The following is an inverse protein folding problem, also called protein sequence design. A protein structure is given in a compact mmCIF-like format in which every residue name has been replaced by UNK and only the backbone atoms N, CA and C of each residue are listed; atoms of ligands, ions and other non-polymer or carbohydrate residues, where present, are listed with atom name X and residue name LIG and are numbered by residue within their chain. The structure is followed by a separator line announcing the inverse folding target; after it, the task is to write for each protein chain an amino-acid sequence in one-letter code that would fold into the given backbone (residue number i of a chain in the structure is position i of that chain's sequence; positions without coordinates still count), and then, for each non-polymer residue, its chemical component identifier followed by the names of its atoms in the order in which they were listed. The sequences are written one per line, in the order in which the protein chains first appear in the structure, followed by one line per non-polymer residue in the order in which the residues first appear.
data_IF_635430963161
#
_entry.id   IF_635430963161
#
_cell.length_a   1.000
_cell.length_b   1.000
_cell.length_c   1.000
_cell.angle_alpha   90.00
_cell.angle_beta   90.00
_cell.angle_gamma   90.00
#
_symmetry.space_group_name_H-M   'P 1'
#
loop_
_entity.id
_entity.type
_entity.pdbx_description
1 polymer ?
#
# COMPACT_ATOMS: atom_id res chain seq x y z
N UNK A 1 -9.21 2.07 13.01
CA UNK A 1 -8.12 1.73 13.03
C UNK A 1 -6.98 1.82 14.25
N UNK A 2 -7.21 0.32 15.19
CA UNK A 2 -7.13 0.18 16.15
C UNK A 2 -6.00 -0.62 16.22
N UNK A 3 -4.97 -1.18 15.18
CA UNK A 3 -3.27 -1.57 15.26
C UNK A 3 -2.69 -1.29 15.67
N UNK A 4 -2.19 0.10 16.24
CA UNK A 4 -1.12 1.22 16.63
C UNK A 4 -0.67 0.41 17.82
N UNK A 5 -1.73 -0.26 19.19
CA UNK A 5 -1.30 -0.49 20.47
C UNK A 5 -0.21 -2.03 19.97
N UNK A 6 -0.70 -3.06 19.04
CA UNK A 6 -0.25 -4.33 19.19
C UNK A 6 0.90 -4.56 18.31
N UNK A 7 1.18 -3.50 17.22
CA UNK A 7 2.11 -3.02 16.60
C UNK A 7 3.25 -2.54 17.74
N UNK A 8 2.81 -1.95 18.94
CA UNK A 8 3.99 -1.64 19.24
C UNK A 8 4.60 -2.72 20.27
N UNK A 9 3.90 -3.64 20.70
CA UNK A 9 4.58 -4.44 21.83
C UNK A 9 5.24 -5.51 20.70
N UNK A 10 4.97 -6.09 19.72
CA UNK A 10 5.86 -6.99 18.84
C UNK A 10 7.23 -6.34 18.06
N UNK A 11 7.01 -4.83 18.21
CA UNK A 11 8.07 -4.55 17.07
C UNK A 11 9.36 -4.05 18.36
N UNK A 12 9.45 -4.08 19.32
CA UNK A 12 10.61 -3.75 20.53
C UNK A 12 11.87 -4.61 20.12
N UNK A 13 11.42 -6.27 19.08
CA UNK A 13 12.49 -6.82 19.53
C UNK A 13 12.98 -7.52 18.37
N UNK A 14 12.11 -8.19 17.46
CA UNK A 14 12.59 -8.51 16.31
C UNK A 14 12.18 -8.79 14.93
N UNK A 15 11.94 -7.39 14.49
CA UNK A 15 11.16 -7.32 12.86
C UNK A 15 11.71 -6.20 12.83
N UNK A 16 12.43 -5.92 11.40
CA UNK A 16 14.00 -4.86 10.86
C UNK A 16 12.89 -4.29 9.75
N UNK A 17 11.98 -5.41 9.18
CA UNK A 17 11.68 -5.42 7.43
C UNK A 17 9.71 -5.91 7.52
N UNK A 18 8.91 -4.70 7.00
CA UNK A 18 8.10 -4.72 7.37
C UNK A 18 7.35 -4.65 5.85
N UNK A 19 6.11 -5.65 5.69
CA UNK A 19 4.82 -5.10 4.65
C UNK A 19 3.49 -5.36 5.38
N UNK A 20 3.84 -3.45 4.79
CA UNK A 20 2.29 -3.40 5.01
C UNK A 20 1.12 -3.23 4.23
N UNK A 21 0.37 -4.19 4.42
CA UNK A 21 -1.14 -4.01 3.32
C UNK A 21 -2.42 -3.78 3.90
N UNK A 22 -2.58 -2.25 3.51
CA UNK A 22 -3.55 -1.58 3.56
C UNK A 22 -4.60 -1.64 2.23
N UNK A 23 -6.27 -2.11 3.18
CA UNK A 23 -7.43 -2.14 2.10
C UNK A 23 -7.91 -0.49 1.17
N UNK A 24 -8.14 -0.22 0.25
CA UNK A 24 -8.23 1.00 -0.50
C UNK A 24 -9.91 1.52 0.34
N UNK A 25 -10.93 0.81 1.03
CA UNK A 25 -12.07 0.79 1.42
C UNK A 25 -11.54 1.57 2.92
N UNK A 26 -10.54 1.32 3.43
CA UNK A 26 -9.82 1.61 4.75
C UNK A 26 -9.54 3.22 4.50
N UNK A 27 -9.15 3.14 3.46
CA UNK A 27 -8.52 4.73 3.50
C UNK A 27 -10.09 5.82 2.70
N UNK A 28 -10.92 5.09 2.67
CA UNK A 28 -12.40 5.96 2.34
C UNK A 28 -13.16 6.18 3.59
N UNK A 29 -12.63 5.37 4.72
CA UNK A 29 -13.49 5.80 5.94
C UNK A 29 -14.79 5.87 6.15
N UNK A 30 -15.38 6.84 5.98
CA UNK A 30 -17.15 6.61 6.35
C UNK A 30 -17.91 7.05 4.41
N UNK A 31 -16.80 7.97 3.93
CA UNK A 31 -17.64 8.05 2.66
C UNK A 31 -17.43 6.54 1.77
N UNK A 32 -18.10 6.88 0.86
CA UNK A 32 -18.72 5.73 0.28
C UNK A 32 -17.29 5.94 -1.01
N UNK A 33 -16.79 6.55 -2.01
CA UNK A 33 -15.51 6.71 -2.82
C UNK A 33 -14.76 7.59 -1.99
N UNK A 34 -13.66 7.32 -2.53
CA UNK A 34 -12.27 8.10 -2.56
C UNK A 34 -11.68 8.53 -1.31
N UNK A 35 -10.72 9.36 -0.54
CA UNK A 35 -10.43 9.48 0.73
C UNK A 35 -11.69 9.82 1.51
N UNK A 36 -10.75 9.42 2.81
CA UNK A 36 -10.67 10.29 4.11
C UNK A 36 -9.86 10.73 4.56
N UNK A 37 -9.40 12.02 4.36
CA UNK A 37 -7.87 12.62 4.38
C UNK A 37 -7.48 12.44 5.70
N UNK A 38 -7.95 13.28 6.79
CA UNK A 38 -7.83 12.42 8.12
C UNK A 38 -7.57 10.87 8.60
N UNK A 39 -7.82 9.95 8.02
CA UNK A 39 -7.25 8.78 7.97
C UNK A 39 -6.10 8.61 7.07
N UNK A 40 -5.56 9.07 6.22
CA UNK A 40 -4.83 9.03 5.33
C UNK A 40 -3.62 9.72 6.08
N UNK A 41 -4.19 10.91 6.83
CA UNK A 41 -3.34 11.56 7.88
C UNK A 41 -2.82 10.57 8.58
N UNK A 42 -3.51 10.43 9.59
CA UNK A 42 -3.09 9.49 10.65
C UNK A 42 -2.47 7.67 10.25
N UNK A 43 -2.55 7.64 8.72
CA UNK A 43 -1.67 6.38 8.47
C UNK A 43 -0.03 7.41 8.26
N UNK A 44 -0.26 8.13 7.78
CA UNK A 44 0.96 8.73 7.59
C UNK A 44 1.69 8.93 8.62
N UNK A 45 1.55 10.01 9.94
CA UNK A 45 1.80 9.97 10.74
C UNK A 45 2.68 8.70 11.79
N UNK A 46 1.58 7.70 11.78
CA UNK A 46 1.90 6.06 12.23
C UNK A 46 3.23 5.84 11.24
N UNK A 47 2.77 5.60 10.07
CA UNK A 47 4.62 5.34 9.27
C UNK A 47 5.26 5.94 9.59
N UNK A 48 5.78 7.77 9.79
CA UNK A 48 6.33 8.13 10.16
C UNK A 48 7.04 7.62 11.86
N UNK A 49 6.15 7.20 12.43
CA UNK A 49 6.60 6.67 13.76
C UNK A 49 7.42 5.14 13.70
N UNK A 50 6.84 4.30 12.76
CA UNK A 50 7.55 3.30 12.85
C UNK A 50 8.92 3.43 12.40
N UNK A 51 8.99 4.22 11.01
CA UNK A 51 10.16 4.82 10.28
C UNK A 51 11.09 5.13 11.10
N UNK A 52 11.10 6.12 12.29
CA UNK A 52 11.69 6.85 13.15
C UNK A 52 12.60 5.63 14.35
N UNK A 53 11.70 4.38 14.18
CA UNK A 53 12.91 3.68 15.15
C UNK A 53 13.70 2.76 13.73
N UNK A 54 14.15 3.21 12.69
CA UNK A 54 15.38 2.82 11.68
C UNK A 54 14.42 0.82 11.14
N UNK A 55 13.48 1.02 11.19
CA UNK A 55 12.36 -0.10 10.30
C UNK A 55 12.36 0.71 8.82
N UNK A 56 12.80 -0.79 8.00
CA UNK A 56 12.28 -0.63 6.44
C UNK A 56 10.84 -0.83 6.52
N UNK A 57 10.17 0.01 5.72
CA UNK A 57 8.67 -0.27 5.47
C UNK A 57 8.20 -0.42 4.08
N UNK A 58 7.91 -1.18 3.71
CA UNK A 58 7.16 -2.12 2.20
C UNK A 58 5.87 -1.86 2.67
N UNK A 59 5.09 -0.86 1.45
CA UNK A 59 3.41 -0.57 1.76
C UNK A 59 2.80 -1.35 0.26
N UNK A 60 1.98 -2.09 0.46
CA UNK A 60 0.77 -2.31 -0.58
C UNK A 60 -0.70 -1.73 -0.28
N UNK A 61 -1.46 -0.94 -1.01
CA UNK A 61 -2.21 -0.39 -0.97
C UNK A 61 -3.31 -1.21 -2.40
N UNK A 62 -4.67 -1.26 -1.26
CA UNK A 62 -5.92 -1.68 -2.29
C UNK A 62 -6.42 -0.59 -2.92
N UNK A 63 -7.72 -0.93 -4.02
CA UNK A 63 -8.01 0.13 -4.45
C UNK A 63 -9.59 -0.03 -4.56
N UNK A 64 -10.32 -0.47 -3.58
CA UNK A 64 -11.64 -1.07 -3.54
C UNK A 64 -12.04 0.61 -3.34
N UNK A 65 -11.31 2.06 -2.90
CA UNK A 65 -12.33 2.91 -2.59
C UNK A 65 -12.22 3.61 -3.67
N UNK A 66 -12.06 3.22 -4.58
CA UNK A 66 -12.13 3.81 -6.17
C UNK A 66 -12.82 2.47 -7.47
N UNK A 67 -13.03 1.44 -7.40
CA UNK A 67 -13.15 0.70 -8.18
C UNK A 67 -13.55 -0.99 -7.08
N UNK A 68 -14.97 -1.12 -7.12
CA UNK A 68 -15.46 -2.16 -6.55
C UNK A 68 -15.76 -3.05 -7.94
N UNK A 69 -15.01 -4.61 -7.58
CA UNK A 69 -15.34 -5.06 -7.85
C UNK A 69 -16.81 -5.79 -8.35
N UNK A 70 -17.32 -5.97 -7.30
CA UNK A 70 -19.36 -5.91 -7.21
C UNK A 70 -19.75 -4.66 -8.09
N UNK A 71 -19.37 -3.68 -8.28
CA UNK A 71 -19.80 -2.58 -9.09
C UNK A 71 -19.97 -2.63 -10.68
N UNK A 72 -19.41 -3.89 -11.06
CA UNK A 72 -19.14 -4.12 -12.53
C UNK A 72 -19.70 -5.37 -12.66
N UNK A 73 -20.14 -6.06 -12.17
CA UNK A 73 -20.85 -7.42 -12.13
C UNK A 73 -22.19 -7.36 -13.23
N UNK A 74 -23.01 -5.81 -13.41
CA UNK A 74 -23.45 -5.99 -14.87
C UNK A 74 -23.20 -6.02 -16.72
N UNK A 75 -21.99 -6.78 -16.64
CA UNK A 75 -21.74 -7.06 -17.75
C UNK A 75 -21.08 -5.91 -18.29
N UNK A 76 -21.07 -5.20 -18.13
CA UNK A 76 -20.70 -3.25 -18.98
C UNK A 76 -19.05 -3.21 -18.91
N UNK A 77 -18.35 -3.94 -18.18
CA UNK A 77 -17.08 -3.86 -18.16
C UNK A 77 -16.47 -5.75 -18.21
N UNK A 78 -15.43 -5.78 -18.77
CA UNK A 78 -15.11 -7.08 -18.34
C UNK A 78 -14.07 -7.26 -17.60
N UNK A 79 -13.64 -8.55 -17.21
CA UNK A 79 -13.27 -8.39 -15.69
C UNK A 79 -11.22 -8.40 -15.72
N UNK A 80 -10.77 -8.45 -16.86
CA UNK A 80 -9.24 -7.87 -17.33
C UNK A 80 -9.74 -6.58 -17.19
N UNK A 81 -10.83 -5.42 -17.80
CA UNK A 81 -10.42 -4.22 -17.80
C UNK A 81 -10.50 -3.47 -16.27
N UNK A 82 -11.11 -4.35 -15.90
CA UNK A 82 -11.97 -3.81 -14.68
C UNK A 82 -10.66 -4.15 -13.27
N UNK A 83 -9.78 -5.34 -12.95
CA UNK A 83 -8.84 -5.40 -13.13
C UNK A 83 -7.35 -4.29 -13.11
N UNK A 84 -7.55 -4.02 -14.00
CA UNK A 84 -6.50 -2.49 -14.71
C UNK A 84 -6.97 -1.58 -14.21
N UNK A 85 -8.46 -1.22 -14.47
CA UNK A 85 -8.89 -0.17 -13.25
C UNK A 85 -8.67 -0.12 -11.94
N UNK A 86 -8.85 -1.11 -11.14
CA UNK A 86 -8.10 -1.31 -10.04
C UNK A 86 -6.90 -1.47 -9.71
N UNK A 87 -6.24 -1.72 -10.41
CA UNK A 87 -4.48 -1.45 -10.57
C UNK A 87 -4.43 0.25 -10.59
N UNK A 88 -4.65 0.69 -11.45
CA UNK A 88 -5.13 2.27 -11.73
C UNK A 88 -5.16 2.69 -10.59
N UNK A 89 -6.61 2.67 -9.75
CA UNK A 89 -6.78 2.75 -7.77
C UNK A 89 -5.84 2.82 -7.39
N UNK A 90 -5.14 1.92 -7.25
CA UNK A 90 -3.95 1.58 -6.21
C UNK A 90 -2.38 2.61 -6.50
N UNK A 91 -2.63 3.05 -7.68
CA UNK A 91 -1.67 4.38 -7.63
C UNK A 91 -2.14 5.48 -7.20
N UNK A 92 -3.66 5.98 -7.89
CA UNK A 92 -3.99 6.73 -7.13
C UNK A 92 -3.65 6.97 -5.53
N UNK A 93 -4.21 5.85 -4.81
CA UNK A 93 -4.02 5.40 -3.45
C UNK A 93 -2.12 6.25 -3.26
N UNK A 94 -1.82 5.55 -3.83
CA UNK A 94 -0.07 5.36 -3.33
C UNK A 94 0.50 6.80 -3.61
N UNK A 95 -0.07 7.72 -4.54
CA UNK A 95 0.48 9.10 -4.87
C UNK A 95 -0.35 10.03 -3.60
N UNK A 96 -1.41 9.57 -3.41
CA UNK A 96 -1.76 10.43 -2.33
C UNK A 96 -0.93 10.25 -0.91
N UNK A 97 -0.75 9.09 -0.69
CA UNK A 97 0.11 8.44 0.78
C UNK A 97 1.40 8.81 0.82
N UNK A 98 2.01 8.78 -0.60
CA UNK A 98 3.47 9.46 -1.12
C UNK A 98 3.52 11.08 -0.96
N UNK A 99 2.34 12.00 -1.24
CA UNK A 99 2.30 13.24 -1.30
C UNK A 99 2.26 13.16 0.75
N UNK A 100 1.41 12.82 1.39
CA UNK A 100 0.93 12.91 2.63
C UNK A 100 2.56 12.84 3.48
N UNK A 101 3.12 11.45 3.07
CA UNK A 101 4.36 11.37 3.49
C UNK A 101 5.95 12.19 3.24
N UNK A 102 5.66 12.80 2.37
CA UNK A 102 6.49 13.60 1.78
C UNK A 102 6.33 15.22 2.65
N UNK A 103 4.80 15.45 2.98
CA UNK A 103 4.56 17.00 3.46
C UNK A 103 4.70 16.73 4.85
N UNK A 104 4.95 15.77 5.78
CA UNK A 104 5.36 15.12 6.91
C UNK A 104 6.81 15.38 7.27
N UNK A 105 7.64 15.21 6.22
CA UNK A 105 9.23 14.87 6.03
C UNK A 105 9.99 13.33 5.95
N UNK A 106 8.81 12.28 5.71
CA UNK A 106 9.13 11.02 5.57
C UNK A 106 9.40 10.69 3.75
N UNK A 107 10.57 11.01 3.53
CA UNK A 107 10.92 10.31 1.96
C UNK A 107 10.30 8.97 1.48
N UNK A 108 9.75 8.62 0.61
CA UNK A 108 9.07 7.79 0.08
C UNK A 108 9.17 7.58 -1.42
N UNK A 109 8.74 6.33 -2.37
CA UNK A 109 8.73 6.50 -3.55
C UNK A 109 7.44 5.42 -3.78
N UNK A 110 6.83 5.74 -4.96
CA UNK A 110 5.81 5.05 -5.26
C UNK A 110 6.81 4.03 -6.72
N UNK A 111 6.60 3.10 -6.55
CA UNK A 111 7.01 1.74 -7.65
C UNK A 111 5.74 1.00 -8.16
N UNK A 112 5.81 1.17 -9.63
CA UNK A 112 4.48 0.46 -10.14
C UNK A 112 4.58 -0.59 -10.74
N UNK A 113 3.74 -1.42 -10.81
CA UNK A 113 3.83 -3.09 -11.62
C UNK A 113 3.91 -2.89 -13.29
N UNK A 114 2.75 -1.94 -13.74
CA UNK A 114 2.77 -1.41 -14.98
C UNK A 114 3.51 -0.42 -15.21
N UNK A 115 3.91 -0.19 -16.46
CA UNK A 115 4.74 1.18 -16.70
C UNK A 115 3.65 2.50 -16.83
N UNK A 116 3.91 3.28 -15.74
CA UNK A 116 3.32 4.82 -15.82
C UNK A 116 4.71 5.52 -15.87
N UNK A 117 5.76 5.94 -16.37
CA UNK A 117 7.05 6.59 -15.83
C UNK A 117 7.06 7.85 -15.54
N UNK A 118 5.77 8.40 -15.91
CA UNK A 118 5.84 10.45 -15.81
C UNK A 118 4.96 10.11 -14.65
N UNK A 119 4.72 9.37 -13.84
CA UNK A 119 3.71 9.53 -12.98
C UNK A 119 4.37 8.21 -11.44
N UNK A 120 5.33 7.20 -11.64
CA UNK A 120 6.04 6.82 -11.13
C UNK A 120 7.01 5.85 -11.62
N UNK A 121 8.22 5.35 -10.26
CA UNK A 121 8.70 4.58 -10.98
C UNK A 121 8.48 3.10 -11.20
N UNK A 122 9.18 2.41 -12.60
CA UNK A 122 8.60 1.12 -12.90
C UNK A 122 9.38 0.32 -11.86
N UNK A 123 8.85 -0.98 -11.39
CA UNK A 123 8.99 -1.78 -10.83
C UNK A 123 10.20 -2.44 -10.47
N UNK A 124 11.64 -2.34 -9.88
CA UNK A 124 12.78 -3.06 -10.32
C UNK A 124 13.24 -3.26 -8.66
N UNK A 125 13.23 -4.98 -8.80
CA UNK A 125 13.65 -5.37 -7.39
C UNK A 125 14.90 -4.92 -6.51
N UNK A 126 16.35 -4.60 -7.26
CA UNK A 126 17.42 -4.24 -6.96
C UNK A 126 16.66 -2.81 -6.81
N UNK A 127 16.25 -1.57 -7.16
CA UNK A 127 15.50 -0.17 -6.88
C UNK A 127 14.98 -0.13 -5.50
N UNK A 128 13.96 -1.41 -5.61
CA UNK A 128 13.18 -1.02 -4.12
C UNK A 128 13.97 -1.15 -3.13
N UNK A 129 14.85 -2.23 -2.82
CA UNK A 129 15.85 -2.66 -2.08
C UNK A 129 16.46 -1.60 -1.58
N UNK A 130 17.15 -0.94 -2.87
CA UNK A 130 18.17 0.15 -2.24
C UNK A 130 17.56 1.68 -2.13
N UNK A 131 16.36 1.79 -2.28
CA UNK A 131 15.06 2.93 -1.24
C UNK A 131 15.40 2.45 -0.11
N UNK A 132 14.82 1.33 0.25
CA UNK A 132 14.52 0.47 1.41
C UNK A 132 15.99 0.84 2.42
N UNK A 133 17.13 0.33 1.77
CA UNK A 133 18.41 0.37 2.77
C UNK A 133 18.72 2.10 2.93
N UNK A 134 18.18 2.82 2.01
CA UNK A 134 18.31 4.20 2.21
C UNK A 134 17.24 5.07 3.61
N UNK A 135 16.79 4.10 4.18
CA UNK A 135 15.52 4.64 4.78
C UNK A 135 14.28 4.93 3.99
N UNK A 136 14.60 4.80 3.10
CA UNK A 136 12.86 5.45 2.40
C UNK A 136 11.33 4.28 2.29
N UNK A 137 10.27 4.77 2.95
CA UNK A 137 9.70 3.75 2.48
C UNK A 137 9.04 3.82 1.08
N UNK A 138 8.97 2.20 0.94
CA UNK A 138 8.40 1.95 -0.70
C UNK A 138 7.04 1.77 -0.53
N UNK A 139 6.25 2.08 -1.47
CA UNK A 139 4.84 2.16 -1.98
C UNK A 139 4.77 1.47 -3.33
N UNK A 140 4.03 -0.30 -3.19
CA UNK A 140 4.14 -0.86 -4.28
C UNK A 140 2.19 -0.62 -4.70
N UNK A 141 2.89 0.08 -5.79
CA UNK A 141 1.12 0.27 -7.01
C UNK A 141 0.92 -0.83 -7.89
N UNK A 142 -0.19 -0.98 -8.75
CA UNK A 142 -0.44 -1.64 -9.68
C UNK A 142 -0.83 -3.42 -9.18
N UNK A 143 -0.76 -3.57 -8.14
CA UNK A 143 -1.00 -4.85 -7.67
C UNK A 143 0.30 -5.69 -8.15
N UNK A 144 0.31 -6.70 -8.88
CA UNK A 144 1.22 -7.57 -9.27
C UNK A 144 1.74 -7.26 -10.62
N UNK A 145 0.73 -6.19 -11.52
CA UNK A 145 0.61 -6.01 -12.80
C UNK A 145 0.06 -7.15 -14.00
N UNK A 146 -0.54 -8.22 -13.34
CA UNK A 146 -1.49 -8.71 -14.18
C UNK A 146 -2.89 -8.87 -13.39
N UNK A 147 -3.83 -9.00 -14.33
CA UNK A 147 -5.60 -9.26 -14.25
C UNK A 147 -5.51 -10.60 -13.17
N UNK A 148 -6.46 -10.86 -12.39
CA UNK A 148 -6.85 -11.79 -11.62
C UNK A 148 -6.67 -12.11 -10.22
N UNK A 149 -5.08 -11.49 -10.05
CA UNK A 149 -4.39 -11.35 -8.82
C UNK A 149 -5.15 -10.22 -7.96
N UNK A 150 -5.37 -10.36 -6.86
CA UNK A 150 -5.37 -9.64 -5.52
C UNK A 150 -4.64 -8.99 -4.95
N UNK A 151 -4.67 -7.66 -4.30
CA UNK A 151 -3.20 -6.76 -4.08
C UNK A 151 -2.97 -7.75 -2.73
N UNK A 152 -3.49 -8.47 -1.92
CA UNK A 152 -3.17 -9.39 -1.11
C UNK A 152 -2.20 -10.38 -1.58
N UNK A 153 -2.13 -11.10 -2.82
CA UNK A 153 -1.04 -11.78 -3.45
C UNK A 153 0.02 -10.86 -4.06
N UNK A 154 -0.40 -9.63 -4.18
CA UNK A 154 0.76 -8.69 -4.71
C UNK A 154 1.66 -8.30 -3.49
N UNK A 155 0.70 -8.16 -1.89
CA UNK A 155 1.83 -7.83 -0.84
C UNK A 155 3.12 -9.50 -0.35
N UNK A 156 1.78 -10.75 -0.62
CA UNK A 156 2.66 -11.58 -0.22
C UNK A 156 4.21 -11.66 -1.47
N UNK A 157 3.69 -11.72 -2.57
CA UNK A 157 4.63 -11.59 -3.56
C UNK A 157 5.83 -10.90 -3.28
N UNK A 158 5.59 -9.34 -3.02
CA UNK A 158 6.44 -7.82 -2.86
C UNK A 158 7.34 -8.25 -1.26
N UNK A 159 6.73 -8.59 -0.32
CA UNK A 159 6.95 -8.99 1.11
C UNK A 159 8.31 -10.04 0.50
N UNK A 160 8.15 -11.32 -0.01
CA UNK A 160 9.05 -12.48 -0.52
C UNK A 160 10.30 -11.69 -1.12
N UNK A 161 9.98 -10.85 -2.17
CA UNK A 161 11.00 -10.07 -2.71
C UNK A 161 12.05 -9.12 -1.82
N UNK A 162 11.42 -8.63 -0.87
CA UNK A 162 12.08 -7.91 -0.32
C UNK A 162 12.23 -8.30 1.01
N UNK A 163 12.29 -9.68 1.29
CA UNK A 163 12.70 -10.11 1.87
C UNK A 163 12.21 -9.73 3.91
N UNK A 164 10.80 -9.02 3.49
CA UNK A 164 10.23 -8.82 4.23
C UNK A 164 10.03 -9.83 5.84
N UNK A 165 10.06 -9.39 6.98
CA UNK A 165 10.36 -10.05 8.11
C UNK A 165 8.56 -10.76 8.19
N UNK A 166 7.46 -9.93 8.41
CA UNK A 166 6.50 -9.61 8.60
C UNK A 166 5.77 -9.29 7.40
N UNK A 167 4.31 -9.34 7.45
CA UNK A 167 2.90 -9.12 6.45
C UNK A 167 2.27 -8.43 7.22
N UNK A 168 1.84 -7.40 7.61
CA UNK A 168 0.94 -6.47 8.26
C UNK A 168 -0.37 -6.36 7.74
N UNK A 169 -1.52 -7.02 8.04
CA UNK A 169 -2.83 -6.57 7.19
C UNK A 169 -4.12 -5.47 8.24
N UNK A 170 -3.82 -4.35 7.41
CA UNK A 170 -4.88 -3.24 7.76
C UNK A 170 -6.19 -3.43 7.17
N UNK A 171 -7.36 -3.91 7.93
CA UNK A 171 -8.39 -4.29 7.43
C UNK A 171 -9.69 -2.75 7.99
N UNK A 172 -10.64 -2.77 7.69
CA UNK A 172 -11.99 -2.22 7.98
C UNK A 172 -12.73 -2.88 9.40
N UNK A 173 -12.34 -4.32 9.45
CA UNK A 173 -12.85 -4.84 10.16
C UNK A 173 -11.83 -5.39 11.33
N UNK A 174 -12.16 -6.12 12.77
CA UNK A 174 -11.45 -5.72 14.06
C UNK A 174 -11.00 -7.04 14.10
N UNK A 175 -10.73 -7.81 12.45
CA UNK A 175 -9.74 -9.37 12.52
C UNK A 175 -10.17 -9.90 11.61
N UNK A 176 -9.64 -10.92 11.15
CA UNK A 176 -10.38 -12.27 10.58
C UNK A 176 -10.51 -13.65 11.66
#
# INVERSE_FOLDING_TARGET
LTLLPWIYILFNIMYKNIMLKISGESLAGSNEQGFDFDILNDLAQSIKKLQSKNLKISIVLGGGNFIRGSSFSNGVVDRVTSDYMGMLGTVINSLALQSNLIKIGVESRVMTAISINRVAEPYIKNKASSHLNKNRVVIFASGTGNPFFSTDTAAVLRASEMKSDIILKGTKVDGI
#
